data_IF_500682776268
#
_entry.id   IF_500682776268
#
_cell.length_a   1.000
_cell.length_b   1.000
_cell.length_c   1.000
_cell.angle_alpha   90.00
_cell.angle_beta   90.00
_cell.angle_gamma   90.00
#
_symmetry.space_group_name_H-M   'P 1'
#
loop_
_entity.id
_entity.type
_entity.pdbx_description
1 polymer ?
#
# COMPACT_ATOMS: atom_id res chain seq x y z
N UNK A 1 34.63 1.65 56.44
CA UNK A 1 35.38 1.75 55.02
C UNK A 1 35.25 0.41 54.43
N UNK A 2 34.24 1.04 53.39
CA UNK A 2 33.84 0.33 52.08
C UNK A 2 33.31 0.93 51.38
N UNK A 3 33.79 1.73 50.06
CA UNK A 3 32.87 2.26 49.18
C UNK A 3 33.86 2.14 48.35
N UNK A 4 33.78 1.07 47.60
CA UNK A 4 34.44 0.45 46.40
C UNK A 4 33.26 -0.36 45.41
N UNK A 5 32.73 -0.40 45.52
CA UNK A 5 32.08 -2.25 44.94
C UNK A 5 30.34 -1.47 44.50
N UNK A 6 30.14 -0.53 44.16
CA UNK A 6 28.65 0.11 43.87
C UNK A 6 28.53 0.28 42.22
N UNK A 7 29.77 0.56 41.65
CA UNK A 7 30.32 1.38 40.54
C UNK A 7 30.80 0.57 39.37
N UNK A 8 30.50 -0.57 39.43
CA UNK A 8 31.08 -1.77 38.52
C UNK A 8 29.83 -2.54 37.88
N UNK A 9 28.97 -2.42 38.71
CA UNK A 9 27.52 -3.20 37.73
C UNK A 9 26.45 -2.58 37.54
N UNK A 10 26.59 -1.40 37.28
CA UNK A 10 25.28 -0.67 36.86
C UNK A 10 26.07 -0.14 35.54
N UNK A 11 27.12 -0.19 34.87
CA UNK A 11 28.11 -0.20 33.59
C UNK A 11 27.65 -0.99 32.87
N UNK A 12 27.70 -2.22 33.30
CA UNK A 12 27.52 -3.26 32.37
C UNK A 12 26.20 -3.61 31.69
N UNK A 13 24.93 -3.36 32.90
CA UNK A 13 23.55 -3.71 32.35
C UNK A 13 23.38 -2.46 30.87
N UNK A 14 24.26 -1.21 31.03
CA UNK A 14 23.54 -0.16 30.28
C UNK A 14 24.71 -0.61 28.80
N UNK A 15 25.53 -1.41 28.93
CA UNK A 15 26.58 -1.78 27.49
C UNK A 15 25.52 -2.91 26.77
N UNK A 16 24.97 -3.83 27.57
CA UNK A 16 23.75 -4.90 27.52
C UNK A 16 22.48 -4.26 26.45
N UNK A 17 22.01 -3.29 27.39
CA UNK A 17 20.83 -3.55 26.62
C UNK A 17 21.13 -1.85 25.49
N UNK A 18 21.96 -1.25 25.22
CA UNK A 18 22.76 -0.38 23.77
C UNK A 18 22.74 -1.34 22.74
N UNK A 19 23.43 -2.52 23.10
CA UNK A 19 23.69 -3.58 22.29
C UNK A 19 22.97 -4.03 21.92
N UNK A 20 22.02 -4.77 22.42
CA UNK A 20 20.30 -5.17 21.65
C UNK A 20 19.42 -4.34 21.17
N UNK A 21 19.76 -2.99 21.10
CA UNK A 21 19.18 -1.95 20.00
C UNK A 21 19.37 -2.10 19.40
N UNK A 22 20.72 -2.08 18.94
CA UNK A 22 21.15 -2.08 17.42
C UNK A 22 21.32 -3.24 16.45
N UNK A 23 21.26 -4.44 17.22
CA UNK A 23 20.55 -5.39 16.38
C UNK A 23 19.03 -5.73 15.34
N UNK A 24 18.26 -5.00 16.16
CA UNK A 24 16.94 -5.00 16.03
C UNK A 24 16.86 -3.79 14.45
N UNK A 25 17.57 -2.91 14.23
CA UNK A 25 17.01 -2.25 12.86
C UNK A 25 18.00 -2.60 11.98
N UNK A 26 18.68 -3.37 11.94
CA UNK A 26 19.48 -4.48 10.37
C UNK A 26 18.47 -4.77 9.60
N UNK A 27 17.39 -5.73 10.18
CA UNK A 27 16.37 -5.95 9.12
C UNK A 27 15.97 -5.25 8.47
N UNK A 28 15.14 -3.97 8.73
CA UNK A 28 14.03 -2.67 8.07
C UNK A 28 14.82 -2.13 6.69
N UNK A 29 16.19 -2.50 7.25
CA UNK A 29 17.32 -1.34 5.58
C UNK A 29 16.87 -2.48 4.82
N UNK A 30 17.63 -4.28 5.07
CA UNK A 30 17.67 -4.81 4.25
C UNK A 30 16.50 -4.99 3.24
N UNK A 31 14.83 -4.87 4.00
CA UNK A 31 13.61 -5.46 3.25
C UNK A 31 13.51 -4.20 2.09
N UNK A 32 13.56 -2.86 2.62
CA UNK A 32 13.66 -1.76 1.40
C UNK A 32 14.47 -1.74 0.52
N UNK A 33 15.71 -2.64 0.59
CA UNK A 33 16.71 -2.23 -0.61
C UNK A 33 16.17 -3.56 -1.71
N UNK A 34 15.94 -4.61 -0.78
CA UNK A 34 15.51 -5.92 -1.47
C UNK A 34 14.20 -5.60 -2.53
N UNK A 35 13.68 -4.44 -2.08
CA UNK A 35 11.81 -4.07 -2.46
C UNK A 35 12.54 -3.28 -3.82
N UNK A 36 12.90 -2.52 -3.71
CA UNK A 36 13.19 -1.63 -4.60
C UNK A 36 14.08 -2.03 -5.64
N UNK A 37 14.98 -3.27 -5.39
CA UNK A 37 15.60 -3.82 -6.33
C UNK A 37 15.01 -4.94 -7.21
N UNK A 38 14.06 -5.68 -6.70
CA UNK A 38 13.13 -6.26 -7.13
C UNK A 38 11.70 -5.57 -8.22
N UNK A 39 11.52 -4.40 -8.22
CA UNK A 39 10.96 -3.64 -8.94
C UNK A 39 11.36 -3.11 -10.08
N UNK A 40 12.55 -2.85 -9.56
CA UNK A 40 13.57 -2.24 -10.68
C UNK A 40 13.94 -3.57 -11.74
N UNK A 41 14.25 -4.76 -11.59
CA UNK A 41 14.56 -6.12 -12.13
C UNK A 41 13.10 -6.55 -12.91
N UNK A 42 11.69 -6.24 -12.29
CA UNK A 42 10.44 -6.12 -12.72
C UNK A 42 10.53 -5.94 -14.11
N UNK A 43 10.40 -4.40 -14.06
CA UNK A 43 10.28 -3.43 -14.95
C UNK A 43 10.96 -3.94 -16.04
N UNK A 44 12.51 -4.42 -16.00
CA UNK A 44 13.45 -4.56 -16.77
C UNK A 44 12.89 -5.76 -17.79
N UNK A 45 11.96 -6.65 -17.17
CA UNK A 45 11.21 -8.32 -17.45
C UNK A 45 10.46 -8.48 -17.99
N UNK A 46 9.77 -7.14 -18.39
CA UNK A 46 8.24 -6.91 -19.17
C UNK A 46 7.03 -6.83 -17.68
N UNK A 47 6.95 -6.62 -16.39
CA UNK A 47 6.31 -6.48 -15.39
C UNK A 47 5.87 -7.98 -14.45
N UNK A 48 5.26 -7.75 -13.27
CA UNK A 48 5.27 -8.99 -12.32
C UNK A 48 3.84 -8.70 -12.41
N UNK A 49 3.15 -10.19 -12.17
CA UNK A 49 2.12 -10.42 -11.68
C UNK A 49 1.23 -10.41 -10.56
N UNK A 50 0.10 -9.69 -10.29
CA UNK A 50 -0.37 -9.04 -9.09
C UNK A 50 -1.57 -9.78 -8.92
N UNK A 51 -2.33 -9.81 -7.66
CA UNK A 51 -3.66 -9.69 -7.82
C UNK A 51 -4.00 -8.36 -6.32
N UNK A 52 -5.32 -8.25 -6.25
CA UNK A 52 -6.32 -7.25 -5.69
C UNK A 52 -7.41 -8.35 -5.32
N UNK A 53 -7.74 -7.66 -3.90
CA UNK A 53 -8.03 -8.94 -2.89
C UNK A 53 -9.15 -7.59 -1.88
N UNK A 54 -10.27 -8.37 -1.16
CA UNK A 54 -10.91 -7.45 -0.12
C UNK A 54 -11.86 -8.79 0.58
N UNK A 55 -12.53 -8.70 1.74
CA UNK A 55 -13.15 -9.36 2.08
C UNK A 55 -14.42 -10.15 1.22
N UNK A 56 -14.80 -9.64 -0.24
CA UNK A 56 -15.37 -10.72 -1.70
C UNK A 56 -14.91 -11.91 -1.51
N UNK A 57 -13.61 -11.96 -1.48
CA UNK A 57 -12.65 -12.62 -1.64
C UNK A 57 -12.79 -13.89 -0.93
N UNK A 58 -13.22 -13.86 0.50
CA UNK A 58 -13.44 -14.61 1.59
C UNK A 58 -12.09 -15.37 2.08
N UNK A 59 -12.19 -16.52 1.61
CA UNK A 59 -10.94 -17.10 2.57
C UNK A 59 -9.46 -17.63 1.95
N UNK A 60 -8.42 -17.11 1.82
CA UNK A 60 -7.79 -17.25 0.77
C UNK A 60 -6.39 -17.86 1.21
N UNK A 61 -6.14 -18.89 0.48
CA UNK A 61 -4.88 -19.61 0.78
C UNK A 61 -3.49 -19.40 0.30
N UNK A 62 -3.21 -18.01 0.71
CA UNK A 62 -2.19 -17.72 0.66
C UNK A 62 -0.61 -18.73 0.50
N UNK A 63 -0.16 -19.78 0.82
CA UNK A 63 0.37 -20.46 0.52
C UNK A 63 0.18 -21.30 -0.70
N UNK A 64 -0.80 -21.43 -1.15
CA UNK A 64 -0.94 -21.75 -2.56
C UNK A 64 -0.89 -20.31 -3.81
N UNK A 65 -1.22 -19.52 -3.46
CA UNK A 65 -1.13 -18.11 -3.96
C UNK A 65 0.60 -17.91 -4.20
N UNK A 66 1.40 -18.10 -3.07
CA UNK A 66 2.70 -17.71 -3.27
C UNK A 66 3.73 -18.70 -4.32
N UNK A 67 2.99 -19.86 -4.40
CA UNK A 67 3.52 -20.88 -5.27
C UNK A 67 2.97 -20.63 -6.69
N UNK A 68 2.07 -19.36 -6.88
CA UNK A 68 1.66 -19.30 -8.74
C UNK A 68 3.11 -18.12 -8.83
N UNK A 69 2.44 -17.47 -10.09
CA UNK A 69 3.24 -17.02 -10.92
C UNK A 69 3.19 -14.92 -9.78
N UNK A 70 2.51 -15.20 -9.03
CA UNK A 70 2.09 -13.90 -8.17
C UNK A 70 3.04 -13.74 -7.31
N UNK A 71 3.00 -12.10 -7.68
CA UNK A 71 4.53 -11.86 -7.01
C UNK A 71 4.14 -10.27 -5.76
N UNK A 72 2.95 -9.82 -5.63
CA UNK A 72 2.12 -8.58 -5.21
C UNK A 72 0.85 -9.13 -4.88
N UNK A 73 0.57 -8.42 -4.06
CA UNK A 73 -1.13 -8.21 -3.54
C UNK A 73 -1.48 -6.55 -3.32
N UNK A 74 -2.50 -6.34 -3.65
CA UNK A 74 -3.78 -5.24 -3.73
C UNK A 74 -4.74 -5.40 -2.19
N UNK A 75 -4.69 -5.53 -1.11
CA UNK A 75 -5.60 -5.61 -0.19
C UNK A 75 -6.37 -4.48 0.44
N UNK A 76 -7.50 -4.28 0.00
CA UNK A 76 -8.21 -3.20 -0.10
C UNK A 76 -8.49 -3.17 2.23
N UNK A 77 -7.96 -2.04 2.67
CA UNK A 77 -8.00 -1.34 4.04
C UNK A 77 -9.00 -1.10 4.26
N UNK A 78 -10.07 -0.46 3.93
CA UNK A 78 -10.84 0.46 3.79
C UNK A 78 -11.79 0.95 2.62
N UNK A 79 -12.90 0.88 2.83
CA UNK A 79 -14.03 1.74 1.74
C UNK A 79 -14.70 2.99 2.49
N UNK A 80 -14.73 3.80 2.21
CA UNK A 80 -15.43 5.02 2.95
C UNK A 80 -15.02 5.03 4.67
N UNK A 81 -15.70 5.17 5.12
CA UNK A 81 -15.33 5.28 6.71
C UNK A 81 -15.72 3.56 7.74
N UNK A 82 -15.84 2.63 6.50
CA UNK A 82 -15.90 1.19 6.73
C UNK A 82 -14.41 0.63 6.89
N UNK A 83 -13.50 -0.45 7.60
CA UNK A 83 -12.88 -1.15 7.43
C UNK A 83 -13.02 -2.42 7.06
N UNK A 84 -12.07 -2.67 5.82
CA UNK A 84 -12.50 -4.53 5.80
C UNK A 84 -12.22 -5.92 6.35
N UNK A 85 -12.91 -5.86 6.74
CA UNK A 85 -12.50 -6.82 8.05
C UNK A 85 -11.79 -8.13 7.81
N UNK A 86 -11.09 -8.07 6.70
CA UNK A 86 -10.49 -9.33 6.07
C UNK A 86 -8.94 -8.74 5.89
N UNK A 87 -8.34 -7.51 5.84
CA UNK A 87 -7.69 -6.55 5.60
C UNK A 87 -6.52 -7.33 6.37
N UNK A 88 -5.75 -7.09 7.64
CA UNK A 88 -5.10 -7.77 8.25
C UNK A 88 -4.99 -8.96 8.31
N UNK A 89 -5.70 -9.85 8.24
CA UNK A 89 -5.88 -11.11 7.94
C UNK A 89 -5.01 -11.59 6.23
N UNK A 90 -5.35 -10.90 5.43
CA UNK A 90 -4.84 -11.29 4.00
C UNK A 90 -3.84 -10.76 3.95
N UNK A 91 -3.23 -9.31 4.49
CA UNK A 91 -1.96 -8.51 4.32
C UNK A 91 -1.02 -9.50 5.50
N UNK A 92 -0.73 -10.11 6.26
CA UNK A 92 -0.42 -10.62 7.20
C UNK A 92 -0.40 -11.77 6.18
N UNK A 93 -1.23 -13.08 5.58
CA UNK A 93 -1.03 -14.01 4.97
C UNK A 93 -0.52 -14.00 3.82
N UNK A 94 -0.32 -12.95 3.10
CA UNK A 94 0.19 -12.97 1.82
C UNK A 94 1.60 -12.32 2.25
N UNK A 95 2.12 -11.46 3.46
CA UNK A 95 3.43 -10.91 3.58
C UNK A 95 4.56 -12.15 4.23
N UNK A 96 3.77 -13.44 5.06
CA UNK A 96 4.34 -14.00 5.67
C UNK A 96 4.88 -15.32 4.60
N UNK A 97 4.24 -15.29 3.42
CA UNK A 97 4.49 -15.89 2.08
C UNK A 97 5.41 -15.41 1.44
N UNK A 98 6.08 -14.24 1.73
CA UNK A 98 6.80 -13.52 1.12
C UNK A 98 6.11 -12.95 -0.40
N UNK A 99 5.34 -12.87 -0.23
CA UNK A 99 4.49 -11.59 -1.18
C UNK A 99 4.35 -10.00 -0.57
N UNK A 100 4.95 -9.20 -2.01
CA UNK A 100 4.88 -8.14 -1.75
C UNK A 100 3.31 -7.48 -1.73
N UNK A 101 3.46 -6.65 -0.69
CA UNK A 101 2.09 -6.20 0.02
C UNK A 101 2.00 -4.51 -0.08
N UNK A 102 0.98 -4.48 -0.84
CA UNK A 102 0.47 -3.01 -0.90
C UNK A 102 -1.26 -2.64 -0.39
N UNK A 103 -1.71 -2.00 -0.20
CA UNK A 103 -2.95 -1.66 -0.16
C UNK A 103 -3.52 -0.47 -0.52
N UNK A 104 -5.05 -0.53 -0.37
CA UNK A 104 -6.18 0.14 -1.18
C UNK A 104 -7.24 0.62 -0.20
N UNK A 105 -7.95 1.73 -0.74
CA UNK A 105 -8.75 2.39 0.05
C UNK A 105 -9.95 2.87 -0.98
N UNK A 106 -10.77 2.51 -0.77
CA UNK A 106 -11.89 2.85 -1.97
C UNK A 106 -12.36 3.94 -1.45
N UNK A 107 -12.19 5.15 -2.38
CA UNK A 107 -12.86 6.33 -1.65
C UNK A 107 -14.40 6.68 -1.84
N UNK A 108 -15.38 7.09 -0.64
CA UNK A 108 -16.85 7.61 -0.37
C UNK A 108 -16.75 9.18 -0.60
N UNK A 109 -15.77 9.64 -0.35
CA UNK A 109 -15.35 11.10 0.40
C UNK A 109 -15.93 12.16 -0.39
N UNK A 110 -17.11 13.17 -0.30
CA UNK A 110 -17.74 14.25 -0.73
C UNK A 110 -17.68 15.58 -0.93
N UNK A 111 -16.32 15.83 0.02
CA UNK A 111 -15.76 17.27 0.43
C UNK A 111 -14.89 16.97 1.16
N UNK A 112 -13.68 18.21 1.53
CA UNK A 112 -12.80 18.14 2.16
C UNK A 112 -12.74 17.58 3.49
N UNK A 113 -13.72 17.52 4.05
CA UNK A 113 -13.56 16.89 5.70
C UNK A 113 -14.09 15.52 5.86
N UNK A 114 -14.87 14.70 4.60
CA UNK A 114 -15.11 13.53 4.58
C UNK A 114 -13.52 13.17 4.18
N UNK A 115 -12.85 13.95 3.23
CA UNK A 115 -11.60 13.09 2.50
C UNK A 115 -10.69 12.76 3.68
N UNK A 116 -10.81 13.89 4.46
CA UNK A 116 -9.79 14.08 5.25
C UNK A 116 -10.13 12.97 6.32
N UNK A 117 -11.28 12.41 6.51
CA UNK A 117 -11.50 11.52 7.62
C UNK A 117 -11.07 9.74 6.75
N UNK A 118 -11.57 9.64 5.97
CA UNK A 118 -11.37 8.44 5.18
C UNK A 118 -9.92 8.35 5.43
N UNK A 119 -8.55 9.39 4.67
CA UNK A 119 -7.58 9.54 4.68
C UNK A 119 -6.78 9.13 6.09
N UNK A 120 -7.25 9.82 7.06
CA UNK A 120 -6.81 9.07 8.81
C UNK A 120 -7.27 7.81 8.83
N UNK A 121 -8.60 7.43 8.15
CA UNK A 121 -8.53 5.93 8.46
C UNK A 121 -7.94 4.97 8.12
N UNK A 122 -7.41 5.60 6.61
CA UNK A 122 -6.75 4.35 5.93
C UNK A 122 -5.26 4.58 6.65
N UNK A 123 -4.43 5.65 6.92
CA UNK A 123 -3.62 5.93 7.29
C UNK A 123 -3.55 5.01 8.55
N UNK A 124 -4.51 4.69 9.74
CA UNK A 124 -4.72 3.93 10.94
C UNK A 124 -4.59 1.90 10.69
N UNK A 125 -5.30 1.93 9.31
CA UNK A 125 -5.47 0.46 8.89
C UNK A 125 -3.73 0.17 8.30
N UNK A 126 -3.26 1.37 7.92
CA UNK A 126 -1.46 0.89 7.22
C UNK A 126 -0.58 0.75 8.33
N UNK A 127 -1.23 1.54 9.72
CA UNK A 127 0.12 0.79 10.76
C UNK A 127 -0.11 -0.69 11.36
N UNK A 128 -1.12 -1.30 11.06
CA UNK A 128 -1.72 -2.63 11.66
C UNK A 128 -0.89 -3.72 10.87
N UNK A 129 -0.37 -3.10 10.05
CA UNK A 129 0.67 -4.27 8.61
C UNK A 129 1.92 -3.62 8.59
N UNK A 130 2.71 -5.07 7.91
CA UNK A 130 3.78 -4.20 7.07
C UNK A 130 3.46 -4.15 5.80
N UNK A 131 3.49 -2.80 5.27
CA UNK A 131 3.46 -2.00 3.63
C UNK A 131 5.11 -2.74 2.91
N UNK A 132 4.98 -3.32 2.13
CA UNK A 132 5.96 -4.00 1.04
C UNK A 132 6.02 -3.16 -0.20
N UNK A 133 4.80 -2.97 -0.85
CA UNK A 133 4.53 -2.40 -1.81
C UNK A 133 3.81 -0.79 -1.62
N UNK A 134 3.31 -0.07 -2.77
CA UNK A 134 2.94 1.15 -2.93
C UNK A 134 1.17 0.77 -2.55
N UNK A 135 0.59 1.92 -1.83
CA UNK A 135 -0.89 1.76 -1.38
C UNK A 135 -1.55 2.63 -2.03
N UNK A 136 -2.90 2.94 -2.70
CA UNK A 136 -3.49 3.01 -3.50
C UNK A 136 -4.89 4.04 -2.86
N UNK A 137 -5.19 5.03 -3.48
CA UNK A 137 -6.52 5.63 -3.27
C UNK A 137 -7.71 5.62 -4.57
N UNK A 138 -8.09 4.35 -4.49
CA UNK A 138 -9.50 3.85 -5.18
C UNK A 138 -10.36 5.28 -5.61
N UNK A 139 -10.34 5.76 -6.81
CA UNK A 139 -11.35 6.63 -6.73
C UNK A 139 -11.62 6.28 -8.54
N UNK A 140 -13.30 5.52 -8.40
CA UNK A 140 -14.44 4.85 -9.21
C UNK A 140 -15.61 5.69 -9.58
N UNK A 141 -15.88 6.84 -8.86
CA UNK A 141 -17.47 7.69 -8.96
C UNK A 141 -17.06 9.22 -8.34
N UNK A 142 -17.64 10.29 -9.01
CA UNK A 142 -17.63 11.70 -8.95
C UNK A 142 -18.16 12.26 -7.81
N UNK A 143 -18.91 11.58 -7.10
CA UNK A 143 -20.16 11.83 -6.31
C UNK A 143 -20.43 13.01 -6.32
N UNK A 144 -20.79 13.96 -7.17
CA UNK A 144 -21.05 15.05 -7.30
C UNK A 144 -19.90 15.94 -7.29
N UNK A 145 -18.59 15.89 -7.21
CA UNK A 145 -17.78 16.71 -7.44
C UNK A 145 -17.45 17.59 -8.93
N UNK A 146 -17.19 18.66 -9.09
CA UNK A 146 -16.41 18.78 -9.95
C UNK A 146 -15.01 18.16 -10.74
N UNK A 147 -14.75 17.70 -12.08
CA UNK A 147 -13.58 17.19 -12.27
C UNK A 147 -12.68 18.14 -10.97
N UNK A 148 -12.23 19.43 -10.98
CA UNK A 148 -10.94 20.20 -10.78
C UNK A 148 -10.91 19.79 -8.91
N UNK A 149 -12.29 19.53 -8.49
CA UNK A 149 -11.86 19.63 -6.84
C UNK A 149 -11.98 17.86 -6.92
N UNK A 150 -12.55 17.37 -7.36
CA UNK A 150 -11.95 15.36 -7.27
C UNK A 150 -10.73 15.18 -7.56
N UNK A 151 -10.27 16.26 -8.24
CA UNK A 151 -8.85 15.82 -8.82
C UNK A 151 -8.10 16.52 -7.12
N UNK A 152 -8.28 17.84 -7.13
CA UNK A 152 -7.76 18.05 -5.78
C UNK A 152 -7.81 17.23 -4.34
N UNK A 153 -9.33 17.15 -4.23
CA UNK A 153 -9.32 15.75 -2.91
C UNK A 153 -8.25 14.79 -3.38
N UNK A 154 -8.30 14.32 -4.64
CA UNK A 154 -7.38 12.99 -4.96
C UNK A 154 -6.16 13.29 -4.25
N UNK A 155 -5.84 14.42 -4.69
CA UNK A 155 -4.01 15.22 -4.51
C UNK A 155 -3.95 14.97 -3.25
N UNK A 156 -5.08 15.66 -2.21
CA UNK A 156 -4.80 16.05 -0.94
C UNK A 156 -4.94 14.61 -0.08
N UNK A 157 -5.47 13.72 -0.76
CA UNK A 157 -5.32 12.61 0.28
C UNK A 157 -4.22 11.85 0.01
N UNK A 158 -3.68 11.48 -1.19
CA UNK A 158 -2.53 11.08 -1.53
C UNK A 158 -0.91 12.29 -0.98
N UNK A 159 -1.07 13.08 -0.64
CA UNK A 159 -0.27 13.93 -0.03
C UNK A 159 -0.72 13.59 1.66
N UNK A 160 -1.28 13.37 2.05
CA UNK A 160 -1.60 13.02 3.76
C UNK A 160 -1.34 11.63 3.57
N UNK A 161 -1.58 10.79 2.84
CA UNK A 161 -0.74 9.36 2.98
C UNK A 161 0.86 9.11 2.69
N UNK A 162 1.04 9.89 1.93
CA UNK A 162 2.91 10.45 1.60
C UNK A 162 3.59 10.78 2.40
N UNK A 163 2.65 11.74 3.02
CA UNK A 163 3.39 12.61 4.70
C UNK A 163 3.33 11.54 5.81
N UNK A 164 2.70 10.99 5.59
CA UNK A 164 2.84 9.43 6.52
C UNK A 164 4.20 8.56 6.41
N UNK A 165 4.40 8.69 5.04
CA UNK A 165 5.72 7.68 4.94
C UNK A 165 5.50 6.78 4.34
N UNK A 166 3.95 6.73 3.27
CA UNK A 166 3.88 5.41 1.99
C UNK A 166 3.95 5.93 0.71
N UNK A 167 4.37 4.97 -0.21
CA UNK A 167 4.35 5.84 -1.29
C UNK A 167 3.32 5.53 -1.85
N UNK A 168 2.68 5.74 -3.06
CA UNK A 168 1.39 6.34 -3.13
C UNK A 168 0.51 5.81 -4.32
N UNK A 169 0.15 5.82 -4.63
CA UNK A 169 -0.80 5.68 -6.55
C UNK A 169 -2.19 5.56 -6.45
N UNK A 170 -2.73 6.16 -7.42
CA UNK A 170 -3.80 6.42 -7.87
C UNK A 170 -4.65 5.32 -8.74
N UNK A 171 -5.58 5.00 -8.21
CA UNK A 171 -6.53 3.71 -9.17
C UNK A 171 -7.74 4.22 -9.31
N UNK A 172 -7.71 3.76 -10.98
CA UNK A 172 -9.07 3.98 -11.77
C UNK A 172 -9.41 3.11 -12.85
N UNK A 173 -11.06 3.62 -13.22
CA UNK A 173 -10.56 2.92 -15.09
C UNK A 173 -10.25 3.99 -15.77
N UNK A 174 -9.54 3.18 -16.92
CA UNK A 174 -9.30 4.53 -17.91
C UNK A 174 -10.34 5.42 -18.25
N UNK A 175 -11.36 5.42 -18.54
CA UNK A 175 -12.22 6.18 -19.18
C UNK A 175 -12.10 7.15 -17.50
N UNK A 176 -12.45 6.63 -16.54
CA UNK A 176 -12.89 7.76 -15.78
C UNK A 176 -11.60 8.60 -15.36
N UNK A 177 -10.17 7.71 -15.37
CA UNK A 177 -8.99 9.20 -15.39
C UNK A 177 -9.16 9.92 -16.49
N UNK A 178 -9.51 9.74 -17.82
CA UNK A 178 -9.71 10.54 -18.75
C UNK A 178 -11.16 11.67 -18.92
N UNK A 179 -11.84 11.29 -18.15
CA UNK A 179 -13.47 12.14 -17.81
C UNK A 179 -13.59 12.93 -16.97
N UNK A 180 -13.25 12.52 -15.80
CA UNK A 180 -13.10 12.93 -14.54
C UNK A 180 -12.01 13.44 -13.66
N UNK A 181 -11.18 13.29 -13.89
CA UNK A 181 -9.75 13.45 -13.58
C UNK A 181 -8.93 14.65 -14.16
N UNK A 182 -7.98 15.51 -13.43
CA UNK A 182 -7.22 16.38 -14.80
C UNK A 182 -6.02 15.48 -14.07
N UNK A 183 -5.19 14.48 -14.73
CA UNK A 183 -4.31 13.96 -15.08
C UNK A 183 -2.81 14.88 -15.11
N UNK A 184 -3.10 15.86 -15.88
CA UNK A 184 -1.79 17.26 -15.82
C UNK A 184 -1.31 17.75 -14.40
N UNK A 185 -3.06 18.19 -13.66
CA UNK A 185 -2.79 18.57 -11.94
C UNK A 185 -1.85 17.57 -10.90
N UNK A 186 -2.76 16.00 -11.18
CA UNK A 186 -2.02 15.26 -10.15
C UNK A 186 -0.11 14.59 -11.02
N UNK A 187 0.07 14.94 -11.76
CA UNK A 187 1.58 15.06 -12.13
C UNK A 187 1.98 14.31 -11.88
N UNK A 188 3.03 13.44 -11.09
CA UNK A 188 4.13 12.35 -11.91
C UNK A 188 3.19 11.10 -10.70
N UNK A 189 2.62 11.10 -9.77
CA UNK A 189 1.79 10.15 -9.01
C UNK A 189 1.49 9.14 -10.43
N UNK A 190 1.87 7.43 -9.78
CA UNK A 190 1.85 6.21 -9.97
C UNK A 190 0.61 5.98 -10.34
N UNK A 191 0.19 5.54 -11.24
CA UNK A 191 -1.03 5.16 -12.03
C UNK A 191 -1.49 3.70 -11.72
N UNK A 192 -2.83 3.27 -11.14
CA UNK A 192 -2.93 1.83 -11.12
C UNK A 192 -4.18 2.15 -11.85
N UNK A 193 -4.06 0.96 -13.42
CA UNK A 193 -5.34 1.25 -14.36
C UNK A 193 -6.34 0.55 -14.67
N UNK A 194 -7.02 0.21 -14.51
CA UNK A 194 -8.80 -0.81 -14.83
C UNK A 194 -8.88 -0.60 -16.57
N UNK A 195 -8.21 -1.56 -17.02
CA UNK A 195 -9.28 -1.70 -18.28
C UNK A 195 -9.38 -2.79 -19.40
N UNK A 196 -10.39 -4.09 -19.40
CA UNK A 196 -10.64 -4.85 -19.65
C UNK A 196 -10.26 -5.77 -20.85
N UNK A 197 -10.19 -4.30 -21.69
CA UNK A 197 -10.28 -4.86 -23.18
C UNK A 197 -8.74 -4.34 -23.79
N UNK A 198 -8.07 -3.42 -23.14
CA UNK A 198 -6.70 -3.62 -24.19
C UNK A 198 -5.81 -2.95 -23.31
N UNK A 199 -4.71 -2.98 -23.28
CA UNK A 199 -3.90 -1.97 -21.97
C UNK A 199 -4.02 -0.33 -22.72
N UNK A 200 -4.61 0.41 -21.17
CA UNK A 200 -4.22 1.58 -21.06
C UNK A 200 -3.05 2.15 -21.90
N UNK A 201 -3.22 3.23 -22.30
CA UNK A 201 -2.20 4.41 -22.88
C UNK A 201 -1.63 5.62 -21.86
N UNK A 202 -2.02 5.43 -20.54
CA UNK A 202 -1.71 6.65 -19.21
C UNK A 202 -0.50 6.51 -18.82
N UNK A 203 0.54 6.14 -19.47
CA UNK A 203 1.84 5.85 -18.60
C UNK A 203 1.61 4.96 -17.42
N UNK A 204 0.60 3.97 -17.25
CA UNK A 204 0.64 3.34 -16.17
C UNK A 204 1.49 2.70 -15.15
N UNK A 205 1.98 2.65 -14.43
CA UNK A 205 2.86 1.70 -13.19
C UNK A 205 1.91 -0.15 -12.82
N UNK A 206 0.80 0.17 -12.96
CA UNK A 206 0.25 -1.21 -12.74
C UNK A 206 -1.20 -1.03 -13.91
N UNK A 207 -1.33 -2.19 -14.51
CA UNK A 207 -2.54 -2.90 -15.39
C UNK A 207 -3.50 -3.64 -14.44
N UNK A 208 -4.79 -2.73 -14.74
CA UNK A 208 -5.31 -4.52 -13.91
C UNK A 208 -6.15 -4.87 -15.06
N UNK A 209 -6.15 -5.78 -16.02
CA UNK A 209 -6.81 -6.70 -16.90
C UNK A 209 -7.59 -7.62 -17.09
N UNK A 210 -7.87 -7.66 -16.04
CA UNK A 210 -9.28 -8.45 -15.79
C UNK A 210 -10.04 -8.48 -13.98
N UNK A 211 -11.63 -8.44 -13.79
CA UNK A 211 -11.86 -8.35 -12.66
C UNK A 211 -12.18 -9.47 -12.25
N UNK A 212 -11.28 -10.82 -13.05
CA UNK A 212 -11.77 -12.30 -12.45
C UNK A 212 -10.15 -12.97 -12.53
N UNK A 213 -10.09 -13.08 -11.59
CA UNK A 213 -8.47 -13.83 -11.13
C UNK A 213 -8.93 -15.25 -10.34
N UNK A 214 -8.29 -16.14 -11.14
CA UNK A 214 -7.84 -17.64 -10.66
C UNK A 214 -6.53 -17.65 -10.33
N UNK A 215 -6.38 -18.40 -9.32
CA UNK A 215 -4.76 -18.93 -8.97
C UNK A 215 -5.11 -20.44 -8.41
N UNK A 216 -4.92 -21.19 -9.60
CA UNK A 216 -4.41 -22.78 -9.77
C UNK A 216 -3.75 -23.26 -9.19
#
# INVERSE_FOLDING_TARGET
>A
MNTGRIHKSVALVFATMMMLCFTLAAPLQAYGAVTIKTLEAAQAVGGIAGIDVSKYQGNINWAKVAKSDVKFVMVRASLGMEEDETYVHNALGAHNEGLLVGAYHYAKFTDYQSMMKEAKLFISQLKEVTITYPVALDVEAHRGLSRSELTRLCKLFLEEVKSAGYDVMLYSYSNFFRDHLDLNALGDYKLWVANYKEEPDLGQAIWQYTSYGSVS
#
